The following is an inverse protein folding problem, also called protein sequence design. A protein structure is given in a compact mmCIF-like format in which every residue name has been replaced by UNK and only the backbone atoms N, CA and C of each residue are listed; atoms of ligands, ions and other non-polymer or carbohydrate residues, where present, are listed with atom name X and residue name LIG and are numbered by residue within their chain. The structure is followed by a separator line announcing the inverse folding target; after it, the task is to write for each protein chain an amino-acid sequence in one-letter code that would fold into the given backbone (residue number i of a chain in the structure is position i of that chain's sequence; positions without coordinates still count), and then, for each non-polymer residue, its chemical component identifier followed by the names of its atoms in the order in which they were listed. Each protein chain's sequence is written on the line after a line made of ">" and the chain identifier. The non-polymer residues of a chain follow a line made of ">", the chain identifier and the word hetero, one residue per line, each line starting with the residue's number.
data_IF_315555570149
#
_entry.id   IF_315555570149
#
_cell.length_a   1.000
_cell.length_b   1.000
_cell.length_c   1.000
_cell.angle_alpha   90.00
_cell.angle_beta   90.00
_cell.angle_gamma   90.00
#
_symmetry.space_group_name_H-M   'P 1'
#
loop_
_entity.id
_entity.type
_entity.pdbx_description
1 polymer ?
#
# COMPACT_ATOMS: atom_id res chain seq x y z
N UNK A 1 15.24 9.57 7.57
CA UNK A 1 15.41 11.07 8.61
C UNK A 1 15.90 11.81 7.20
N UNK A 2 14.71 12.67 6.62
CA UNK A 2 15.30 13.84 5.62
C UNK A 2 15.54 14.78 6.10
N UNK A 3 17.35 15.08 6.36
CA UNK A 3 18.13 15.96 6.94
C UNK A 3 17.24 17.66 7.19
N UNK A 4 16.84 17.94 8.05
CA UNK A 4 16.08 19.41 8.31
C UNK A 4 16.73 20.49 8.15
N UNK A 5 18.17 20.18 7.73
CA UNK A 5 18.78 21.30 7.37
C UNK A 5 18.39 21.89 5.91
N UNK A 6 17.75 21.32 5.36
CA UNK A 6 17.19 22.06 3.85
C UNK A 6 16.07 23.51 3.99
N UNK A 7 17.07 24.68 3.95
CA UNK A 7 16.19 26.19 3.74
C UNK A 7 15.19 26.40 3.63
N UNK A 8 14.23 25.98 4.45
CA UNK A 8 12.82 26.33 4.46
C UNK A 8 12.38 27.05 2.82
N UNK A 9 13.06 28.10 2.29
CA UNK A 9 12.51 28.40 1.09
C UNK A 9 12.82 27.40 -0.09
N UNK A 10 14.03 26.46 0.17
CA UNK A 10 14.39 25.29 -0.83
C UNK A 10 12.95 24.16 -0.67
N UNK A 11 12.83 23.90 0.98
CA UNK A 11 11.34 22.94 0.90
C UNK A 11 10.19 23.75 0.44
N UNK A 12 9.86 25.02 0.51
CA UNK A 12 8.63 25.32 0.01
C UNK A 12 8.61 25.46 -1.40
N UNK A 13 10.14 25.55 -1.99
CA UNK A 13 10.32 25.24 -3.46
C UNK A 13 9.58 23.63 -3.84
N UNK A 14 10.65 22.78 -3.21
CA UNK A 14 9.86 21.71 -3.84
C UNK A 14 9.05 21.14 -3.66
N UNK A 15 8.11 21.45 -2.56
CA UNK A 15 6.62 21.57 -2.03
C UNK A 15 5.78 21.94 -3.29
N UNK A 16 5.84 23.31 -3.83
CA UNK A 16 5.58 24.41 -4.76
C UNK A 16 5.61 23.19 -6.04
N UNK A 17 6.58 23.14 -6.08
CA UNK A 17 6.96 22.11 -7.61
C UNK A 17 6.31 20.70 -7.67
N UNK A 18 6.07 20.08 -6.49
CA UNK A 18 5.56 18.79 -6.35
C UNK A 18 4.00 18.84 -6.97
N UNK A 19 3.34 19.97 -6.11
CA UNK A 19 1.72 20.71 -6.52
C UNK A 19 1.52 20.79 -7.87
N UNK A 20 2.59 21.04 -8.62
CA UNK A 20 2.29 21.93 -9.93
C UNK A 20 2.63 20.31 -10.55
N UNK A 21 3.85 19.90 -10.34
CA UNK A 21 3.63 18.30 -10.78
C UNK A 21 2.52 17.07 -10.86
N UNK A 22 1.90 17.61 -9.39
CA UNK A 22 0.97 16.53 -9.33
C UNK A 22 -0.24 17.19 -9.76
N UNK A 23 -0.16 18.64 -10.17
CA UNK A 23 -1.75 18.97 -11.16
C UNK A 23 -1.67 19.08 -12.28
N UNK A 24 -0.06 18.80 -13.22
CA UNK A 24 -0.36 18.53 -14.55
C UNK A 24 -0.32 17.52 -14.80
N UNK A 25 -0.09 16.26 -14.03
CA UNK A 25 -0.17 14.78 -13.93
C UNK A 25 -1.35 14.32 -14.33
N UNK A 26 -2.58 15.07 -13.00
CA UNK A 26 -3.74 15.00 -12.53
C UNK A 26 -4.65 15.32 -13.42
N UNK A 27 -4.27 16.42 -14.26
CA UNK A 27 -5.19 17.13 -15.42
C UNK A 27 -4.48 16.02 -16.57
N UNK A 28 -3.55 15.35 -17.05
CA UNK A 28 -3.40 14.29 -17.93
C UNK A 28 -4.37 13.44 -17.96
N UNK A 29 -4.29 12.85 -16.76
CA UNK A 29 -4.63 11.71 -16.12
C UNK A 29 -6.51 11.86 -16.25
N UNK A 30 -6.52 12.89 -15.87
CA UNK A 30 -8.31 12.90 -16.11
C UNK A 30 -8.62 13.29 -17.66
N UNK A 31 -7.78 13.49 -18.68
CA UNK A 31 -8.68 13.23 -20.08
C UNK A 31 -8.61 11.95 -20.41
N UNK A 32 -7.32 10.87 -19.90
CA UNK A 32 -7.52 9.46 -20.41
C UNK A 32 -9.18 8.87 -19.69
N UNK A 33 -9.27 9.23 -18.38
CA UNK A 33 -10.09 8.90 -17.11
C UNK A 33 -11.58 8.53 -17.51
N UNK A 34 -11.76 10.06 -18.80
CA UNK A 34 -13.23 10.18 -19.42
C UNK A 34 -13.45 9.03 -20.47
N UNK A 35 -12.59 8.56 -20.66
CA UNK A 35 -12.96 7.14 -21.78
C UNK A 35 -13.24 5.47 -21.34
N UNK A 36 -12.94 5.61 -19.96
CA UNK A 36 -12.75 4.64 -19.01
C UNK A 36 -14.12 4.14 -18.06
N UNK A 37 -15.39 4.81 -18.48
CA UNK A 37 -16.78 4.39 -17.83
C UNK A 37 -16.81 5.32 -16.67
N UNK A 38 -17.50 4.60 -15.65
CA UNK A 38 -17.45 5.29 -14.42
C UNK A 38 -16.55 5.52 -13.73
N UNK A 39 -16.41 7.14 -13.41
CA UNK A 39 -15.32 7.39 -12.66
C UNK A 39 -15.41 6.46 -10.97
N UNK A 40 -16.16 5.86 -10.54
CA UNK A 40 -16.65 5.12 -9.26
C UNK A 40 -15.79 4.05 -9.62
N UNK A 41 -16.21 3.27 -10.77
CA UNK A 41 -15.34 1.94 -11.27
C UNK A 41 -14.10 1.84 -11.59
N UNK A 42 -13.71 2.95 -12.22
CA UNK A 42 -12.24 2.98 -12.57
C UNK A 42 -11.28 3.42 -11.20
N UNK A 43 -12.43 4.34 -10.36
CA UNK A 43 -11.20 4.47 -8.97
C UNK A 43 -10.96 3.05 -8.07
N UNK A 44 -12.29 2.22 -8.02
CA UNK A 44 -12.68 1.08 -6.99
C UNK A 44 -11.46 -0.23 -7.63
N UNK A 45 -11.48 -0.02 -9.08
CA UNK A 45 -10.60 -0.96 -9.92
C UNK A 45 -9.08 -1.00 -9.64
N UNK A 46 -8.42 -0.06 -9.99
CA UNK A 46 -7.63 0.74 -8.98
C UNK A 46 -7.24 0.67 -7.86
N UNK A 47 -8.33 0.75 -7.22
CA UNK A 47 -7.65 1.15 -5.69
C UNK A 47 -7.85 -0.71 -5.14
N UNK A 48 -8.34 -1.04 -5.68
CA UNK A 48 -8.81 -2.74 -5.08
C UNK A 48 -7.66 -3.39 -4.97
N UNK A 49 -6.18 -3.28 -5.88
CA UNK A 49 -4.83 -3.84 -5.84
C UNK A 49 -4.16 -3.47 -4.88
N UNK A 50 -4.59 -2.32 -4.10
CA UNK A 50 -4.00 -1.52 -3.04
C UNK A 50 -4.13 -1.46 -1.85
N UNK A 51 -5.88 -1.48 -1.44
CA UNK A 51 -6.71 -1.50 -0.57
C UNK A 51 -6.81 -3.05 0.28
N UNK A 52 -7.10 -3.92 -0.29
CA UNK A 52 -6.56 -5.41 0.53
C UNK A 52 -5.20 -5.28 0.70
N UNK A 53 -4.20 -5.06 0.25
CA UNK A 53 -3.09 -5.35 1.01
C UNK A 53 -2.49 -4.03 2.13
N UNK A 54 -3.26 -3.17 1.78
CA UNK A 54 -2.76 -1.78 2.92
C UNK A 54 -3.76 -2.60 4.22
N UNK A 55 -4.94 -3.03 4.16
CA UNK A 55 -5.83 -3.35 5.16
C UNK A 55 -5.65 -4.81 5.78
N UNK A 56 -4.44 -5.61 4.95
CA UNK A 56 -3.83 -6.65 5.54
C UNK A 56 -2.80 -6.74 6.33
N UNK A 57 -1.83 -5.54 5.63
CA UNK A 57 -0.90 -5.22 6.69
C UNK A 57 -1.34 -4.55 8.04
N UNK A 58 -2.67 -3.61 7.84
CA UNK A 58 -2.69 -3.11 9.31
C UNK A 58 -3.57 -4.51 9.84
N UNK A 59 -4.74 -5.04 9.81
CA UNK A 59 -5.30 -6.59 10.35
C UNK A 59 -3.93 -7.32 11.13
N UNK A 60 -2.77 -7.39 10.11
CA UNK A 60 -1.79 -8.08 10.61
C UNK A 60 -1.21 -7.29 12.41
N UNK A 61 -0.68 -6.06 11.77
CA UNK A 61 -0.18 -5.37 12.90
C UNK A 61 -1.00 -5.09 14.18
N UNK A 62 -2.69 -5.61 14.30
CA UNK A 62 -3.26 -5.15 15.27
C UNK A 62 -3.88 -6.38 15.66
N UNK A 63 -3.55 -7.24 14.80
CA UNK A 63 -4.41 -8.39 15.28
C UNK A 63 -3.50 -10.05 15.57
N UNK A 64 -2.20 -9.01 15.24
CA UNK A 64 -0.83 -10.44 15.84
C UNK A 64 -0.04 -10.00 16.37
N UNK A 65 0.18 -10.73 17.69
CA UNK A 65 1.52 -10.37 19.10
C UNK A 65 2.48 -9.95 18.42
N UNK A 66 3.12 -10.65 17.82
CA UNK A 66 4.09 -11.03 16.87
C UNK A 66 4.60 -10.29 15.85
N UNK A 67 3.66 -9.92 14.98
CA UNK A 67 3.69 -8.47 13.98
C UNK A 67 4.91 -8.16 14.26
N UNK A 68 5.78 -8.21 12.74
CA UNK A 68 7.38 -7.55 12.79
C UNK A 68 6.79 -6.61 11.11
N UNK A 69 8.27 -5.82 11.32
CA UNK A 69 8.69 -5.23 9.59
C UNK A 69 8.35 -5.83 8.90
N UNK A 70 9.42 -7.14 8.84
CA UNK A 70 9.84 -8.06 8.17
C UNK A 70 8.48 -8.57 7.32
N UNK A 71 7.68 -9.32 8.45
CA UNK A 71 6.97 -10.01 7.63
C UNK A 71 5.52 -9.16 7.63
N UNK A 72 4.97 -7.87 7.84
CA UNK A 72 4.44 -7.18 6.72
C UNK A 72 4.86 -6.18 5.71
N UNK A 73 6.10 -6.35 5.54
CA UNK A 73 6.86 -6.40 4.27
C UNK A 73 6.75 -7.36 2.91
N UNK A 74 6.86 -8.75 3.83
CA UNK A 74 6.52 -9.67 2.54
C UNK A 74 5.68 -10.22 2.30
N UNK A 75 4.42 -9.78 3.37
CA UNK A 75 2.79 -10.02 3.25
C UNK A 75 2.58 -8.95 2.15
N UNK A 76 2.90 -7.90 2.28
CA UNK A 76 2.18 -6.70 1.44
C UNK A 76 3.19 -7.09 0.09
N UNK A 77 4.54 -7.28 -0.51
CA UNK A 77 5.05 -7.73 -1.35
C UNK A 77 4.29 -9.20 -2.02
N UNK A 78 3.88 -10.07 -1.40
CA UNK A 78 2.98 -11.05 -1.71
C UNK A 78 1.90 -11.23 -1.91
N UNK A 79 1.27 -10.64 -1.27
CA UNK A 79 -0.58 -9.86 -1.32
C UNK A 79 -0.57 -9.12 -2.73
N UNK A 80 0.53 -8.06 -3.02
CA UNK A 80 0.79 -7.55 -4.06
C UNK A 80 0.86 -8.30 -5.64
N UNK A 81 1.62 -9.06 -5.45
CA UNK A 81 2.04 -10.38 -6.58
C UNK A 81 0.71 -11.28 -6.55
N UNK A 82 0.19 -11.99 -5.85
CA UNK A 82 -0.98 -12.70 -5.72
C UNK A 82 -2.51 -12.22 -6.45
N UNK A 83 -2.55 -10.94 -5.82
CA UNK A 83 -3.76 -10.19 -6.32
C UNK A 83 -3.16 -9.74 -8.61
N UNK A 84 -2.22 -9.82 -8.36
CA UNK A 84 -1.56 -9.30 -10.08
C UNK A 84 -1.85 -10.33 -10.50
N UNK A 85 -1.46 -11.70 -10.20
CA UNK A 85 -1.55 -12.88 -10.87
C UNK A 85 -2.84 -13.14 -11.20
N UNK A 86 -3.72 -13.15 -10.12
CA UNK A 86 -5.65 -13.15 -10.25
C UNK A 86 -6.09 -12.29 -11.33
N UNK A 87 -5.81 -10.93 -11.25
CA UNK A 87 -6.24 -9.98 -11.98
C UNK A 87 -5.68 -10.31 -13.35
N UNK A 88 -4.76 -10.85 -13.74
CA UNK A 88 -3.95 -11.45 -15.17
C UNK A 88 -4.61 -12.63 -15.45
N UNK A 89 -5.09 -13.48 -14.90
CA UNK A 89 -5.27 -14.86 -14.81
C UNK A 89 -6.91 -15.27 -14.57
N UNK A 90 -8.09 -13.97 -14.02
CA UNK A 90 -9.12 -14.48 -13.87
C UNK A 90 -10.12 -13.18 -14.00
N UNK A 91 -11.71 -13.55 -14.21
CA UNK A 91 -12.17 -12.60 -14.58
C UNK A 91 -13.45 -12.29 -13.64
N UNK A 92 -12.66 -12.55 -12.13
CA UNK A 92 -13.40 -12.11 -10.55
C UNK A 92 -13.72 -10.38 -11.15
N UNK A 93 -15.02 -10.27 -10.14
CA UNK A 93 -15.08 -8.73 -10.21
C UNK A 93 -14.08 -8.07 -8.96
N UNK A 94 -13.83 -7.04 -9.22
CA UNK A 94 -12.52 -6.23 -8.40
C UNK A 94 -12.56 -6.51 -7.25
N UNK A 95 -13.84 -6.21 -6.77
CA UNK A 95 -13.90 -6.40 -5.13
C UNK A 95 -13.15 -7.68 -4.36
N UNK A 96 -13.12 -8.47 -5.08
CA UNK A 96 -12.65 -9.82 -4.80
C UNK A 96 -11.09 -9.41 -4.50
N UNK A 97 -10.47 -8.92 -5.41
CA UNK A 97 -8.88 -8.23 -5.44
C UNK A 97 -8.49 -7.94 -3.26
N UNK A 98 -9.51 -6.88 -2.98
CA UNK A 98 -9.59 -6.68 -1.27
C UNK A 98 -9.25 -7.58 -0.79
N UNK A 99 -10.27 -8.82 -0.77
CA UNK A 99 -10.11 -9.47 0.28
C UNK A 99 -9.32 -10.78 -0.08
N UNK A 100 -8.61 -11.19 -1.28
CA UNK A 100 -7.57 -11.91 -1.46
C UNK A 100 -6.49 -11.03 -1.19
N UNK A 101 -5.84 -10.17 -1.22
CA UNK A 101 -4.74 -9.10 -0.75
C UNK A 101 -5.04 -9.42 0.41
N UNK A 102 -5.97 -8.78 1.13
CA UNK A 102 -5.73 -8.91 2.91
C UNK A 102 -5.21 -10.34 3.25
N UNK A 103 -6.23 -11.45 2.74
CA UNK A 103 -6.25 -12.44 3.35
C UNK A 103 -4.33 -13.02 3.46
N UNK A 104 -4.39 -12.68 1.47
CA UNK A 104 -2.76 -13.16 1.87
C UNK A 104 -1.61 -12.81 2.39
N UNK A 105 -1.65 -10.89 2.97
CA UNK A 105 -0.49 -10.38 3.78
C UNK A 105 -0.89 -10.28 4.94
N UNK A 106 -2.01 -10.86 5.19
CA UNK A 106 -2.37 -11.07 6.91
C UNK A 106 -1.42 -13.12 7.35
N UNK A 107 -1.77 -13.35 6.02
CA UNK A 107 -0.94 -15.21 5.92
C UNK A 107 0.44 -15.04 5.90
N UNK A 108 0.74 -14.41 5.14
CA UNK A 108 2.06 -14.32 5.13
C UNK A 108 2.70 -13.69 5.74
N UNK A 109 2.74 -12.49 6.36
CA UNK A 109 2.88 -11.31 7.16
C UNK A 109 2.66 -12.73 8.24
N UNK A 110 2.09 -13.16 9.41
CA UNK A 110 2.05 -14.17 10.27
C UNK A 110 2.81 -14.94 10.15
N UNK A 111 3.23 -15.70 9.40
CA UNK A 111 4.07 -16.99 8.80
C UNK A 111 5.39 -16.15 8.72
N UNK A 112 6.28 -15.08 8.56
CA UNK A 112 7.45 -14.52 8.58
C UNK A 112 7.24 -13.80 9.59
N UNK A 113 6.41 -13.45 10.46
CA UNK A 113 6.52 -12.93 11.65
C UNK A 113 7.30 -14.04 12.70
N UNK A 114 6.45 -15.19 12.29
CA UNK A 114 6.26 -16.00 13.49
C UNK A 114 8.32 -16.46 13.18
N UNK A 115 8.37 -17.13 11.80
CA UNK A 115 10.17 -17.16 11.67
C UNK A 115 11.01 -16.20 11.81
N UNK A 116 10.81 -14.95 12.00
CA UNK A 116 11.59 -14.13 12.00
C UNK A 116 12.19 -13.16 13.59
N UNK A 117 10.86 -13.71 14.47
CA UNK A 117 10.97 -12.85 15.71
C UNK A 117 10.79 -11.64 16.09
N UNK A 118 10.12 -11.54 17.22
CA UNK A 118 9.76 -10.35 17.37
C UNK A 118 11.50 -9.28 17.54
N UNK A 119 11.15 -8.36 16.31
CA UNK A 119 11.90 -6.82 16.79
C UNK A 119 11.86 -6.06 17.95
N UNK A 120 12.73 -6.16 18.80
CA UNK A 120 13.05 -5.41 20.40
C UNK A 120 11.90 -4.87 20.39
N UNK A 121 11.23 -4.30 21.63
CA UNK A 121 10.37 -3.10 22.27
C UNK A 121 11.53 -1.78 21.75
N UNK A 122 10.90 -1.15 21.11
CA UNK A 122 11.44 0.15 21.36
C UNK A 122 11.78 1.29 22.65
N UNK A 123 11.14 0.70 23.68
CA UNK A 123 10.81 1.28 25.41
C UNK A 123 11.91 0.35 25.70
N UNK A 124 13.14 0.95 26.38
CA UNK A 124 13.94 0.65 27.07
C UNK A 124 13.49 0.22 28.47
N UNK A 125 13.37 -0.85 29.10
CA UNK A 125 12.53 -0.86 30.79
C UNK A 125 13.82 0.57 31.54
N UNK A 126 12.36 0.65 32.55
CA UNK A 126 12.88 1.97 33.46
C UNK A 126 14.15 1.68 34.59
#
# INVERSE_FOLDING_TARGET
>A
WVRDDGDQAHLLWVSKLATLFWAVFASIVAIWASELGSLIEVVNRFGSFFYGSILGVFLLAIGWKRANSTGAFSGLIAGMAVVGYVTASTTIAFLWHNLIGAAVVFAVGMIVSELTGPRRSLIPDP
#
